data_IF_672029778145
#
_entry.id   IF_672029778145
#
_cell.length_a   1.000
_cell.length_b   1.000
_cell.length_c   1.000
_cell.angle_alpha   90.00
_cell.angle_beta   90.00
_cell.angle_gamma   90.00
#
_symmetry.space_group_name_H-M   'P 1'
#
loop_
_entity.id
_entity.type
_entity.pdbx_description
1 polymer ?
#
# COMPACT_ATOMS: atom_id res chain seq x y z
N UNK A 1 33.17 -2.08 12.28
CA UNK A 1 33.68 -1.61 13.22
C UNK A 1 34.01 -1.74 14.32
N UNK A 2 35.61 -1.67 14.65
CA UNK A 2 35.56 -1.91 16.42
C UNK A 2 34.63 -1.61 17.69
N UNK A 3 35.00 -2.08 18.70
CA UNK A 3 34.12 -2.27 19.71
C UNK A 3 34.07 -0.34 20.44
N UNK A 4 35.57 -0.37 20.22
CA UNK A 4 35.51 1.43 20.72
C UNK A 4 34.61 2.28 20.05
N UNK A 5 34.74 2.34 18.28
CA UNK A 5 34.36 3.13 17.37
C UNK A 5 32.90 3.00 18.15
N UNK A 6 32.33 1.76 18.01
CA UNK A 6 30.53 1.77 18.33
C UNK A 6 30.52 2.49 19.45
N UNK A 7 30.89 1.99 20.94
CA UNK A 7 30.40 2.93 22.22
C UNK A 7 30.98 4.43 21.76
N UNK A 8 31.77 5.35 21.04
CA UNK A 8 31.71 6.42 20.68
C UNK A 8 30.22 6.84 19.82
N UNK A 9 29.94 5.67 18.96
CA UNK A 9 28.73 6.23 18.01
C UNK A 9 27.07 5.67 18.65
N UNK A 10 27.26 5.42 20.26
CA UNK A 10 26.54 4.81 20.51
C UNK A 10 25.37 6.43 20.92
N UNK A 11 25.51 6.89 21.40
CA UNK A 11 25.16 8.01 21.86
C UNK A 11 24.18 9.27 20.08
N UNK A 12 25.28 9.17 19.10
CA UNK A 12 24.47 9.52 17.67
C UNK A 12 23.40 8.49 17.57
N UNK A 13 23.84 6.90 17.60
CA UNK A 13 22.62 5.85 17.02
C UNK A 13 21.83 6.26 18.06
N UNK A 14 21.56 6.17 19.35
CA UNK A 14 20.48 6.65 19.98
C UNK A 14 19.23 7.74 19.87
N UNK A 15 20.03 8.66 19.38
CA UNK A 15 19.35 9.95 18.98
C UNK A 15 18.81 9.95 16.88
N UNK A 16 19.52 8.87 16.55
CA UNK A 16 18.77 8.74 15.14
C UNK A 16 19.82 9.73 14.37
N UNK A 17 21.10 10.32 14.80
CA UNK A 17 21.71 11.30 14.01
C UNK A 17 22.98 10.30 13.51
N UNK A 18 22.80 9.16 13.16
CA UNK A 18 24.05 8.54 11.45
C UNK A 18 22.87 8.45 10.47
N UNK A 19 23.57 8.05 9.61
CA UNK A 19 23.71 7.60 8.31
C UNK A 19 23.16 6.58 8.39
N UNK A 20 22.13 5.88 7.19
CA UNK A 20 21.38 4.27 7.73
C UNK A 20 22.66 3.80 7.38
N UNK A 21 23.36 3.64 6.22
CA UNK A 21 24.90 2.58 6.69
C UNK A 21 25.73 2.27 7.64
N UNK A 22 26.40 3.61 8.58
CA UNK A 22 26.70 2.97 9.44
C UNK A 22 25.82 2.87 10.76
N UNK A 23 24.05 3.27 10.52
CA UNK A 23 23.56 2.68 11.37
C UNK A 23 23.38 0.98 11.49
N UNK A 24 23.11 0.71 10.12
CA UNK A 24 23.22 -0.90 10.02
C UNK A 24 24.11 -1.52 10.46
N UNK A 25 25.54 -1.06 10.32
CA UNK A 25 26.68 -1.68 11.08
C UNK A 25 26.83 -1.42 12.27
N UNK A 26 26.24 -0.67 12.88
CA UNK A 26 26.08 -0.39 14.96
C UNK A 26 25.14 -1.60 15.01
N UNK A 27 23.82 -1.50 14.63
CA UNK A 27 22.44 -2.34 14.75
C UNK A 27 23.32 -4.28 14.28
N UNK A 28 24.23 -4.36 13.20
CA UNK A 28 24.32 -5.33 13.40
C UNK A 28 25.60 -6.28 14.40
N UNK A 29 26.29 -5.31 15.03
CA UNK A 29 27.33 -5.43 15.84
C UNK A 29 26.29 -5.85 17.12
N UNK A 30 25.93 -4.91 17.53
CA UNK A 30 24.82 -4.56 18.85
C UNK A 30 23.60 -6.40 18.61
N UNK A 31 23.69 -7.10 17.50
CA UNK A 31 23.08 -7.84 17.44
C UNK A 31 23.95 -9.36 18.45
N UNK A 32 24.81 -9.24 18.10
CA UNK A 32 26.13 -10.25 18.99
C UNK A 32 26.82 -9.56 19.80
N UNK A 33 26.69 -8.27 20.26
CA UNK A 33 27.49 -8.24 21.64
C UNK A 33 26.51 -7.69 22.72
N UNK A 34 27.20 -8.43 23.97
CA UNK A 34 26.20 -7.79 24.89
C UNK A 34 26.73 -6.64 25.59
N UNK A 35 28.50 -6.82 25.45
CA UNK A 35 28.19 -5.08 26.28
C UNK A 35 27.96 -3.96 25.36
N UNK A 36 28.12 -3.80 24.16
CA UNK A 36 27.73 -2.74 23.26
C UNK A 36 26.27 -2.34 23.83
N UNK A 37 25.41 -3.94 23.52
CA UNK A 37 24.28 -3.57 23.99
C UNK A 37 23.64 -2.76 25.47
N UNK A 38 24.45 -3.44 26.19
CA UNK A 38 24.25 -3.23 27.68
C UNK A 38 24.57 -1.57 27.94
N UNK A 39 25.82 -1.42 27.45
CA UNK A 39 25.64 0.15 27.30
C UNK A 39 24.86 0.86 26.59
N UNK A 40 24.03 0.78 25.17
CA UNK A 40 22.58 1.16 24.73
C UNK A 40 21.90 1.23 25.88
N UNK A 41 21.69 0.59 26.59
CA UNK A 41 20.53 0.36 27.46
C UNK A 41 20.58 1.26 28.60
N UNK A 42 21.98 1.34 29.18
CA UNK A 42 22.34 2.45 30.47
C UNK A 42 22.00 3.73 29.97
N UNK A 43 21.91 4.04 28.48
CA UNK A 43 22.34 5.48 27.87
C UNK A 43 20.95 5.57 28.07
N UNK A 44 20.10 4.77 27.06
CA UNK A 44 18.72 5.00 27.53
C UNK A 44 18.19 5.11 28.83
N UNK A 45 18.43 4.26 29.57
CA UNK A 45 18.23 4.26 30.87
C UNK A 45 18.02 5.90 31.80
N UNK A 46 19.28 6.23 31.04
CA UNK A 46 19.83 7.55 31.95
C UNK A 46 19.02 8.67 30.98
N UNK A 47 18.64 8.64 30.26
CA UNK A 47 17.88 9.54 29.17
C UNK A 47 16.24 9.23 29.40
N UNK A 48 15.94 8.29 29.43
CA UNK A 48 14.31 8.27 30.27
C UNK A 48 14.04 8.87 31.94
N UNK A 49 15.18 8.29 32.48
CA UNK A 49 15.07 9.21 33.36
C UNK A 49 15.28 10.69 33.48
N UNK A 50 16.11 10.95 32.76
CA UNK A 50 16.24 12.64 32.77
C UNK A 50 14.80 13.07 32.38
N UNK A 51 14.02 12.37 30.86
CA UNK A 51 12.60 12.78 30.61
C UNK A 51 11.84 12.57 31.69
N UNK A 52 11.91 11.78 32.46
CA UNK A 52 10.43 11.39 33.57
C UNK A 52 10.54 12.69 34.49
N UNK A 53 12.11 13.39 35.20
CA UNK A 53 12.33 14.32 36.01
C UNK A 53 11.83 15.72 35.68
N UNK A 54 12.32 15.47 34.21
CA UNK A 54 12.26 17.35 33.60
C UNK A 54 10.57 16.87 33.13
N UNK A 55 9.85 15.75 33.11
CA UNK A 55 9.03 16.10 32.69
C UNK A 55 7.30 16.76 33.36
N UNK A 56 7.72 18.17 32.54
CA UNK A 56 6.39 19.18 32.61
C UNK A 56 5.49 18.82 31.56
N UNK A 57 4.06 18.79 32.28
CA UNK A 57 3.03 18.20 31.32
C UNK A 57 2.82 19.74 30.30
N UNK A 58 2.33 19.37 29.09
CA UNK A 58 2.79 20.07 27.72
C UNK A 58 0.88 20.59 27.90
N UNK A 59 0.70 21.88 28.05
CA UNK A 59 -0.66 22.51 28.31
C UNK A 59 -1.30 21.60 27.45
N UNK A 60 -3.10 22.13 27.98
CA UNK A 60 -4.08 20.81 27.46
C UNK A 60 -4.27 20.90 25.80
N UNK A 61 -4.49 22.68 25.79
CA UNK A 61 -4.86 23.25 24.12
C UNK A 61 -3.59 22.69 23.23
N UNK A 62 -2.28 22.82 23.45
CA UNK A 62 -1.18 22.19 23.07
C UNK A 62 -1.74 20.88 22.48
N UNK A 63 -1.92 20.08 23.15
CA UNK A 63 -2.30 18.43 22.91
C UNK A 63 -3.68 18.14 22.27
N UNK A 64 -4.52 19.90 22.38
CA UNK A 64 -5.88 19.30 21.42
C UNK A 64 -5.06 19.51 20.17
N UNK A 65 -4.56 20.59 19.86
CA UNK A 65 -4.20 20.99 18.75
C UNK A 65 -2.91 20.26 17.26
N UNK A 66 -2.83 19.61 18.10
CA UNK A 66 -1.62 18.54 18.06
C UNK A 66 -2.50 17.20 17.22
N UNK A 67 -3.27 16.84 18.34
CA UNK A 67 -4.50 15.77 17.95
C UNK A 67 -5.10 15.94 17.07
N UNK A 68 -6.03 17.28 16.99
CA UNK A 68 -6.88 17.39 15.53
C UNK A 68 -5.96 17.61 14.29
N UNK A 69 -4.34 18.48 14.05
CA UNK A 69 -3.80 17.99 12.64
C UNK A 69 -3.65 16.65 12.60
N UNK A 70 -3.28 15.67 13.24
CA UNK A 70 -2.82 14.16 13.25
C UNK A 70 -4.10 13.65 12.58
N UNK A 71 -5.35 13.93 12.56
CA UNK A 71 -6.90 13.32 11.89
C UNK A 71 -7.43 13.20 10.85
N UNK A 72 -6.23 14.47 9.98
CA UNK A 72 -6.59 14.85 9.13
C UNK A 72 -6.00 13.57 7.71
N UNK A 73 -6.67 12.35 7.86
CA UNK A 73 -6.32 11.43 6.70
C UNK A 73 -7.31 11.93 5.65
N UNK A 74 -6.80 12.74 4.90
CA UNK A 74 -7.89 12.93 3.52
C UNK A 74 -8.32 11.74 2.97
N UNK A 75 -9.85 11.63 2.82
CA UNK A 75 -10.32 10.79 1.69
C UNK A 75 -9.87 10.56 0.34
N UNK A 76 -8.68 10.02 0.08
CA UNK A 76 -8.05 10.21 -1.44
C UNK A 76 -8.63 9.53 -2.15
N UNK A 77 -9.88 8.56 -1.99
CA UNK A 77 -10.54 7.36 -2.69
C UNK A 77 -11.78 8.28 -3.38
N UNK A 78 -12.04 9.47 -2.93
CA UNK A 78 -13.06 9.89 -3.95
C UNK A 78 -13.30 10.12 -4.47
N UNK A 79 -12.17 11.30 -5.95
CA UNK A 79 -11.64 11.71 -7.08
C UNK A 79 -11.72 10.08 -8.02
N UNK A 80 -10.60 9.01 -7.29
CA UNK A 80 -10.55 7.93 -8.03
C UNK A 80 -11.46 7.46 -8.03
N UNK A 81 -12.54 6.96 -7.12
CA UNK A 81 -14.08 5.85 -7.22
C UNK A 81 -14.65 6.73 -8.52
N UNK A 82 -14.95 7.83 -8.95
CA UNK A 82 -15.47 8.75 -9.49
C UNK A 82 -15.39 8.27 -11.17
N UNK A 83 -13.56 8.15 -11.32
CA UNK A 83 -12.99 8.21 -12.77
C UNK A 83 -13.14 6.74 -13.12
N UNK A 84 -12.95 5.85 -11.69
CA UNK A 84 -13.39 4.16 -12.27
C UNK A 84 -14.30 4.02 -12.96
N UNK A 85 -15.49 4.52 -11.82
CA UNK A 85 -17.05 4.04 -12.50
C UNK A 85 -17.40 4.37 -14.21
N UNK A 86 -17.06 6.02 -14.50
CA UNK A 86 -16.93 6.41 -15.51
C UNK A 86 -16.46 5.42 -16.45
N UNK A 87 -14.97 4.65 -16.21
CA UNK A 87 -13.98 3.68 -17.33
C UNK A 87 -14.90 2.76 -17.71
N UNK A 88 -15.73 1.56 -16.42
CA UNK A 88 -16.33 0.83 -16.24
C UNK A 88 -17.44 0.83 -17.37
N UNK A 89 -18.32 1.98 -17.20
CA UNK A 89 -19.39 2.59 -18.33
C UNK A 89 -19.06 2.56 -19.60
N UNK A 90 -17.93 2.75 -19.94
CA UNK A 90 -17.21 3.06 -21.00
C UNK A 90 -17.24 1.84 -21.71
N UNK A 91 -16.07 0.86 -21.16
CA UNK A 91 -16.14 -0.77 -21.36
C UNK A 91 -17.05 -1.63 -21.78
N UNK A 92 -18.09 -1.29 -20.54
CA UNK A 92 -19.36 -2.20 -21.02
C UNK A 92 -20.02 -1.51 -22.11
N UNK A 93 -19.68 -0.50 -22.17
CA UNK A 93 -20.71 -0.05 -23.35
C UNK A 93 -20.05 -0.58 -24.83
N UNK A 94 -18.22 -0.47 -24.67
CA UNK A 94 -17.96 -0.96 -25.99
C UNK A 94 -18.16 -2.03 -26.43
N UNK A 95 -18.44 -2.91 -25.51
CA UNK A 95 -18.27 -4.81 -24.97
C UNK A 95 -19.97 -4.64 -25.40
N UNK A 96 -20.53 -4.26 -25.44
CA UNK A 96 -21.87 -4.75 -25.72
C UNK A 96 -22.05 -4.11 -27.14
N UNK A 97 -21.37 -3.21 -27.97
CA UNK A 97 -21.63 -2.93 -28.99
C UNK A 97 -20.97 -3.80 -29.80
N UNK A 98 -20.07 -4.12 -29.43
CA UNK A 98 -19.08 -5.34 -30.45
C UNK A 98 -19.76 -6.72 -30.18
N UNK A 99 -20.28 -6.91 -29.17
CA UNK A 99 -20.96 -8.53 -28.96
C UNK A 99 -22.28 -8.31 -29.61
N UNK A 100 -22.90 -7.20 -29.91
CA UNK A 100 -24.28 -6.90 -30.69
C UNK A 100 -24.05 -7.07 -32.18
N UNK A 101 -22.22 -6.66 -33.02
CA UNK A 101 -22.13 -6.74 -34.03
C UNK A 101 -21.66 -7.74 -34.28
N UNK A 102 -21.46 -8.88 -33.54
CA UNK A 102 -20.60 -10.23 -33.55
C UNK A 102 -21.50 -10.96 -33.44
N UNK A 103 -22.96 -10.82 -33.04
CA UNK A 103 -23.82 -11.97 -33.39
C UNK A 103 -24.53 -11.94 -34.19
N UNK A 104 -24.90 -10.73 -34.94
CA UNK A 104 -25.77 -10.52 -35.72
C UNK A 104 -25.93 -11.40 -37.10
N UNK A 105 -24.92 -11.75 -37.71
CA UNK A 105 -24.11 -12.31 -39.02
C UNK A 105 -24.48 -13.77 -38.65
N UNK A 106 -24.03 -14.56 -37.52
CA UNK A 106 -24.25 -15.67 -36.76
C UNK A 106 -25.85 -16.45 -36.92
N UNK A 107 -26.60 -15.20 -36.20
CA UNK A 107 -28.01 -15.28 -35.62
C UNK A 107 -28.97 -15.72 -37.46
N UNK A 108 -27.99 -14.84 -38.17
CA UNK A 108 -28.96 -14.98 -39.58
C UNK A 108 -28.46 -15.88 -40.50
N UNK A 109 -27.65 -16.39 -40.37
CA UNK A 109 -26.78 -17.49 -41.37
C UNK A 109 -27.69 -18.49 -40.77
N UNK A 110 -27.94 -18.91 -39.12
CA UNK A 110 -28.22 -19.78 -38.42
C UNK A 110 -30.20 -20.05 -38.60
N UNK A 111 -30.67 -19.02 -39.23
CA UNK A 111 -31.77 -18.56 -39.39
C UNK A 111 -31.92 -19.37 -40.89
N UNK A 112 -31.49 -18.81 -41.84
CA UNK A 112 -31.13 -19.34 -42.85
C UNK A 112 -30.89 -20.43 -43.70
N UNK A 113 -29.99 -21.42 -42.30
CA UNK A 113 -29.70 -22.59 -42.69
C UNK A 113 -30.67 -23.54 -42.21
N UNK A 114 -31.47 -23.31 -41.30
CA UNK A 114 -32.81 -23.67 -41.15
C UNK A 114 -33.91 -24.00 -41.48
N UNK A 115 -33.84 -22.79 -42.50
CA UNK A 115 -35.12 -22.30 -43.55
C UNK A 115 -34.49 -23.31 -44.67
N UNK A 116 -33.55 -23.39 -45.46
CA UNK A 116 -32.72 -24.19 -46.12
C UNK A 116 -32.51 -25.62 -45.60
N UNK A 117 -32.53 -26.23 -44.85
CA UNK A 117 -31.99 -27.28 -44.04
C UNK A 117 -33.75 -27.89 -44.30
N UNK A 118 -35.17 -27.25 -43.91
CA UNK A 118 -36.28 -27.76 -44.01
C UNK A 118 -36.51 -27.78 -45.13
N UNK A 119 -36.23 -26.99 -45.98
CA UNK A 119 -36.59 -27.12 -47.88
C UNK A 119 -36.19 -28.64 -48.17
N UNK A 120 -34.50 -28.83 -47.97
CA UNK A 120 -34.11 -30.06 -48.33
C UNK A 120 -35.06 -31.29 -47.74
N UNK A 121 -35.26 -31.30 -46.25
CA UNK A 121 -36.01 -32.33 -45.54
C UNK A 121 -36.89 -32.40 -45.94
N UNK A 122 -37.91 -31.95 -47.27
CA UNK A 122 -39.20 -31.93 -47.40
C UNK A 122 -38.97 -32.57 -49.23
N UNK A 123 -38.00 -32.10 -49.98
CA UNK A 123 -37.49 -32.31 -51.34
C UNK A 123 -36.63 -33.73 -51.72
N UNK A 124 -35.97 -34.45 -50.32
CA UNK A 124 -35.49 -35.52 -50.49
C UNK A 124 -36.54 -36.70 -50.54
N UNK A 125 -38.03 -36.64 -50.97
CA UNK A 125 -39.11 -37.72 -50.95
C UNK A 125 -39.01 -38.13 -52.86
N UNK A 126 -38.48 -38.95 -52.83
CA UNK A 126 -38.77 -39.96 -54.73
C UNK A 126 -38.66 -39.11 -55.54
#
# INVERSE_FOLDING_TARGET
>A
MTHEEIKESLSAYSDGQLGPEQAGEIAAHLSGCTGCSAALRELGGLSAGVKQALSASAPAAMKERVLAGARVKKPLLRPAALLAGALAALIFALLAGVAAKRFMPAMFAQVQGMINGAAGALGGGK
#
